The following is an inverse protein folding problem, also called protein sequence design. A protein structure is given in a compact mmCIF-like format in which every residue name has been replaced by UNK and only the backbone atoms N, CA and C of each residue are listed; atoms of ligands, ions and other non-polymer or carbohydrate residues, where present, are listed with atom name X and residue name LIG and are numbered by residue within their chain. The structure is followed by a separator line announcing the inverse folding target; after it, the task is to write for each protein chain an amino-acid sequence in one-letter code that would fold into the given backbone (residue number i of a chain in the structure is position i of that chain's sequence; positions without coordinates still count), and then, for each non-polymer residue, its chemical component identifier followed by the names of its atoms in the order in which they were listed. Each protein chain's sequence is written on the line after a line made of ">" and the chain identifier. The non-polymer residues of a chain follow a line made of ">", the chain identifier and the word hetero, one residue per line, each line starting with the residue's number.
data_IF_730417311115
#
_entry.id   IF_730417311115
#
_cell.length_a   1.000
_cell.length_b   1.000
_cell.length_c   1.000
_cell.angle_alpha   90.00
_cell.angle_beta   90.00
_cell.angle_gamma   90.00
#
_symmetry.space_group_name_H-M   'P 1'
#
loop_
_entity.id
_entity.type
_entity.pdbx_description
1 polymer ?
#
# COMPACT_ATOMS: atom_id res chain seq x y z
N UNK A 1 5.00 -18.34 17.78
CA UNK A 1 4.52 -17.36 16.40
C UNK A 1 3.70 -17.27 16.70
N UNK A 2 3.04 -15.80 16.42
CA UNK A 2 1.57 -15.26 16.83
C UNK A 2 1.31 -14.49 15.34
N UNK A 3 -0.06 -15.39 14.34
CA UNK A 3 -0.75 -15.04 13.83
C UNK A 3 -1.26 -13.70 14.24
N UNK A 4 -1.34 -12.43 13.07
CA UNK A 4 -2.20 -11.36 13.63
C UNK A 4 -3.03 -10.76 12.68
N UNK A 5 -3.12 -11.19 11.63
CA UNK A 5 -4.44 -11.59 10.30
C UNK A 5 -4.88 -12.93 10.37
N UNK A 6 -6.19 -12.97 9.31
CA UNK A 6 -6.61 -14.30 9.21
C UNK A 6 -7.59 -14.13 7.44
N UNK A 7 -7.65 -12.66 7.57
CA UNK A 7 -7.83 -12.47 6.17
C UNK A 7 -7.39 -13.60 5.04
N UNK A 8 -8.73 -14.13 3.40
CA UNK A 8 -7.83 -14.88 2.72
C UNK A 8 -7.40 -14.36 1.34
N UNK A 9 -6.65 -13.36 2.05
CA UNK A 9 -6.00 -12.36 0.83
C UNK A 9 -4.46 -12.34 1.31
N UNK A 10 -3.76 -11.88 0.14
CA UNK A 10 -2.23 -11.54 0.82
C UNK A 10 -1.82 -10.24 1.28
N UNK A 11 -0.75 -10.33 1.66
CA UNK A 11 -0.27 -9.61 2.81
C UNK A 11 1.04 -9.31 2.45
N UNK A 12 1.31 -8.23 1.46
CA UNK A 12 3.03 -8.13 1.07
C UNK A 12 3.66 -7.05 1.66
N UNK A 13 4.84 -7.22 2.19
CA UNK A 13 5.34 -6.32 3.41
C UNK A 13 6.50 -6.16 2.17
N UNK A 14 6.49 -4.48 2.10
CA UNK A 14 8.03 -4.37 1.00
C UNK A 14 9.21 -4.66 1.61
N UNK A 15 10.10 -4.14 1.12
CA UNK A 15 12.04 -4.62 1.49
C UNK A 15 11.99 -3.75 2.88
N UNK A 16 11.63 -2.64 3.14
CA UNK A 16 12.07 -1.76 3.94
C UNK A 16 11.03 -0.95 5.18
N UNK A 17 10.90 -0.37 5.99
CA UNK A 17 9.86 0.65 6.65
C UNK A 17 8.51 0.21 6.11
N UNK A 18 8.09 -0.41 6.79
CA UNK A 18 6.90 -1.03 6.86
C UNK A 18 5.59 -1.13 8.24
N UNK A 19 6.62 -0.07 9.03
CA UNK A 19 6.24 0.06 10.46
C UNK A 19 5.56 1.52 11.09
N UNK A 20 5.12 1.40 11.21
CA UNK A 20 4.23 2.88 11.57
C UNK A 20 5.13 3.70 13.09
N UNK A 21 5.11 4.65 13.06
CA UNK A 21 6.49 5.51 13.75
C UNK A 21 6.37 5.16 15.31
N UNK A 22 5.03 4.81 15.65
CA UNK A 22 4.69 4.51 17.43
C UNK A 22 5.06 2.67 17.15
N UNK A 23 5.44 1.93 16.23
CA UNK A 23 5.67 0.45 16.54
C UNK A 23 4.40 -0.12 16.66
N UNK A 24 3.40 0.52 16.39
CA UNK A 24 1.71 -0.28 16.75
C UNK A 24 1.38 -1.00 15.53
N UNK A 25 1.61 -0.68 14.31
CA UNK A 25 1.01 -1.09 12.91
C UNK A 25 2.31 -1.37 12.29
N UNK A 26 2.06 -2.89 11.34
CA UNK A 26 2.60 -3.03 9.99
C UNK A 26 1.57 -2.71 8.99
N UNK A 27 2.41 -2.44 7.68
CA UNK A 27 1.37 -1.62 6.43
C UNK A 27 2.07 -2.48 5.64
N UNK A 28 1.05 -2.93 4.70
CA UNK A 28 1.07 -3.90 3.51
C UNK A 28 0.17 -3.77 2.66
N UNK A 29 0.22 -3.94 0.95
CA UNK A 29 -0.33 -4.21 0.13
C UNK A 29 -0.91 -5.50 -0.35
N UNK A 30 -2.06 -5.73 -1.07
CA UNK A 30 -2.20 -6.79 -1.40
C UNK A 30 -2.23 -7.74 -2.74
N UNK A 31 -0.77 -7.48 -3.25
CA UNK A 31 -0.59 -7.69 -4.14
C UNK A 31 -0.29 -8.93 -3.79
N UNK A 32 -0.08 -10.36 -5.32
CA UNK A 32 -0.43 -11.60 -4.97
C UNK A 32 1.13 -11.99 -4.96
N UNK A 33 2.05 -11.00 -5.97
CA UNK A 33 3.88 -11.11 -5.43
C UNK A 33 4.41 -9.41 -5.56
N UNK A 34 5.67 -9.68 -5.49
CA UNK A 34 6.20 -8.63 -5.87
C UNK A 34 6.43 -7.90 -7.10
N UNK A 35 6.42 -8.94 -8.33
CA UNK A 35 6.18 -8.53 -9.64
C UNK A 35 5.03 -8.41 -10.22
N UNK A 36 3.77 -8.68 -9.51
CA UNK A 36 2.23 -8.14 -10.06
C UNK A 36 2.12 -6.67 -9.44
N UNK A 37 1.56 -6.20 -10.14
CA UNK A 37 1.10 -4.79 -10.11
C UNK A 37 -0.67 -4.70 -10.19
N UNK A 38 -1.15 -5.68 -9.53
CA UNK A 38 -2.93 -5.52 -9.58
C UNK A 38 -3.11 -5.17 -7.86
N UNK A 39 -2.73 -4.38 -6.77
CA UNK A 39 -3.06 -4.24 -5.76
C UNK A 39 -4.16 -3.24 -5.76
N UNK A 40 -5.38 -3.58 -5.00
CA UNK A 40 -6.31 -2.52 -5.12
C UNK A 40 -6.07 -1.89 -3.73
N UNK A 41 -5.85 -2.49 -2.53
CA UNK A 41 -5.45 -1.63 -1.68
C UNK A 41 -4.07 -1.26 -0.74
N UNK A 42 -3.53 -0.41 0.21
CA UNK A 42 -2.72 0.03 0.75
C UNK A 42 -3.71 -0.59 2.22
N UNK A 43 -3.01 -1.14 3.25
CA UNK A 43 -3.65 -1.63 4.47
C UNK A 43 -2.62 -1.81 5.77
N UNK A 44 -3.02 -1.71 6.26
CA UNK A 44 -2.12 -1.73 8.02
C UNK A 44 -3.16 -2.92 8.69
N UNK A 45 -2.06 -3.18 9.66
CA UNK A 45 -2.52 -4.25 10.84
C UNK A 45 -2.12 -3.88 12.20
N UNK A 46 -3.13 -3.84 13.29
CA UNK A 46 -2.08 -3.53 14.77
C UNK A 46 -1.69 -4.64 15.14
N UNK A 47 -0.84 -4.97 15.59
CA UNK A 47 0.02 -5.62 16.01
C UNK A 47 -0.80 -6.77 17.46
N UNK A 48 -1.02 -5.87 18.42
CA UNK A 48 -1.38 -6.16 19.72
C UNK A 48 -2.75 -6.65 19.15
N UNK A 49 -3.88 -6.15 18.60
CA UNK A 49 -5.39 -6.25 18.79
C UNK A 49 -5.79 -7.27 17.52
N UNK A 50 -4.63 -6.68 16.25
CA UNK A 50 -5.20 -7.60 14.98
C UNK A 50 -6.48 -6.69 14.30
N UNK A 51 -6.27 -5.70 14.54
CA UNK A 51 -7.53 -4.64 13.68
C UNK A 51 -6.85 -4.40 12.52
N UNK A 52 -7.59 -4.23 11.19
CA UNK A 52 -7.09 -4.04 10.06
C UNK A 52 -7.46 -2.77 9.84
N UNK A 53 -6.93 -2.03 8.71
CA UNK A 53 -7.78 -0.50 8.47
C UNK A 53 -7.17 -0.55 6.44
N UNK A 54 -7.84 -0.12 5.85
CA UNK A 54 -7.77 0.13 4.60
C UNK A 54 -6.85 1.93 5.08
N UNK A 55 -6.14 2.45 4.52
CA UNK A 55 -5.48 3.32 4.33
C UNK A 55 -5.60 4.17 3.10
N UNK A 56 -5.49 3.54 1.76
CA UNK A 56 -5.83 3.87 0.42
C UNK A 56 -6.35 2.67 0.02
N UNK A 57 -7.50 3.13 -0.69
CA UNK A 57 -7.98 2.35 -1.81
C UNK A 57 -7.99 2.99 -3.52
N UNK A 58 -7.88 2.45 -4.11
CA UNK A 58 -7.53 2.55 -5.88
C UNK A 58 -8.61 2.83 -5.72
N UNK A 59 -9.06 3.72 -7.39
CA UNK A 59 -10.00 4.13 -7.61
C UNK A 59 -10.16 3.79 -9.17
N UNK A 60 -10.94 4.06 -9.65
CA UNK A 60 -10.87 3.88 -11.56
C UNK A 60 -10.18 2.95 -12.24
N UNK A 61 -10.13 1.58 -11.49
CA UNK A 61 -9.36 0.72 -12.13
C UNK A 61 -7.55 0.87 -12.30
N UNK A 62 -7.39 2.20 -11.09
CA UNK A 62 -6.00 2.10 -11.03
C UNK A 62 -5.68 1.14 -9.58
N UNK A 63 -4.33 0.62 -9.61
CA UNK A 63 -3.98 -0.39 -8.95
C UNK A 63 -2.37 0.36 -8.08
N UNK A 64 -2.17 -0.19 -6.74
CA UNK A 64 -1.35 0.32 -5.90
C UNK A 64 -0.41 -0.91 -5.61
N UNK A 65 0.64 -0.32 -4.88
CA UNK A 65 1.61 -1.43 -4.26
C UNK A 65 3.11 -0.94 -3.65
N UNK A 66 3.36 -1.79 -3.33
CA UNK A 66 5.17 -1.32 -2.83
C UNK A 66 4.97 -0.22 -1.98
N UNK A 67 4.35 -0.26 -0.66
CA UNK A 67 4.10 0.70 0.55
C UNK A 67 5.46 1.14 1.64
N UNK A 68 5.90 2.40 1.38
CA UNK A 68 6.77 2.57 2.42
C UNK A 68 6.56 3.85 3.43
N UNK A 69 6.78 3.56 4.71
CA UNK A 69 6.03 4.11 5.83
C UNK A 69 7.20 5.42 5.98
N UNK A 70 6.53 6.65 6.27
CA UNK A 70 7.60 7.61 6.63
C UNK A 70 8.35 7.27 8.24
N UNK A 71 9.63 7.11 8.75
CA UNK A 71 9.52 7.21 9.89
C UNK A 71 9.87 7.97 11.11
N UNK A 72 9.14 9.32 10.93
CA UNK A 72 9.06 9.55 12.01
C UNK A 72 7.32 10.01 12.20
N UNK A 73 6.54 10.05 10.86
CA UNK A 73 5.27 10.75 11.22
C UNK A 73 4.35 9.61 10.25
N UNK A 74 3.36 9.65 10.80
CA UNK A 74 2.37 8.62 10.13
C UNK A 74 1.80 9.02 8.22
N UNK A 75 2.79 8.90 7.69
CA UNK A 75 2.87 9.13 6.01
C UNK A 75 3.30 8.22 5.18
N UNK A 76 2.72 7.40 4.07
CA UNK A 76 2.59 6.34 3.33
C UNK A 76 2.94 6.85 2.03
N UNK A 77 3.99 6.66 1.44
CA UNK A 77 4.41 6.17 -0.26
C UNK A 77 4.23 5.02 -0.26
N UNK A 78 3.61 5.17 -1.59
CA UNK A 78 3.47 4.08 -2.51
C UNK A 78 3.24 4.29 -4.11
N UNK A 79 3.66 3.35 -4.78
CA UNK A 79 3.29 3.06 -6.37
C UNK A 79 1.53 3.28 -6.51
N UNK A 80 1.52 4.35 -7.38
CA UNK A 80 0.03 4.41 -7.99
C UNK A 80 0.05 4.02 -9.58
N UNK A 81 -0.71 3.60 -9.87
CA UNK A 81 -1.29 3.38 -11.73
C UNK A 81 -1.98 4.73 -11.94
N UNK A 82 -2.25 5.26 -13.20
CA UNK A 82 -3.36 5.97 -13.88
C UNK A 82 -4.14 5.77 -13.05
N UNK A 83 -5.49 6.72 -12.72
CA UNK A 83 -6.59 6.42 -12.97
C UNK A 83 -7.43 6.03 -13.95
N UNK A 84 -8.29 5.83 -14.75
CA UNK A 84 -9.22 5.32 -15.85
C UNK A 84 -8.07 5.39 -16.68
N UNK A 85 -7.01 3.96 -16.90
CA UNK A 85 -5.94 3.23 -17.35
C UNK A 85 -6.99 3.03 -18.80
N UNK A 86 -6.67 3.40 -19.81
CA UNK A 86 -7.07 2.99 -21.44
C UNK A 86 -6.67 1.28 -21.29
N UNK A 87 -6.92 0.77 -22.77
CA UNK A 87 -7.08 -1.00 -22.92
C UNK A 87 -5.82 -1.02 -23.11
N UNK A 88 -4.74 -0.55 -23.33
CA UNK A 88 -3.15 -0.25 -23.52
C UNK A 88 -2.06 -0.32 -22.60
N UNK A 89 -2.91 -0.01 -21.83
CA UNK A 89 -2.05 0.69 -20.97
C UNK A 89 -1.76 -0.49 -19.70
N UNK A 90 0.06 -0.86 -19.56
CA UNK A 90 0.39 -1.99 -18.81
C UNK A 90 1.11 -1.42 -17.78
N UNK A 91 1.15 -1.98 -16.51
CA UNK A 91 2.68 -1.91 -15.29
C UNK A 91 3.84 -1.67 -16.36
N UNK A 92 4.69 -0.84 -16.26
CA UNK A 92 6.10 -0.69 -16.53
C UNK A 92 6.57 0.10 -15.61
N UNK A 93 7.85 -0.20 -15.22
CA UNK A 93 8.94 0.89 -14.18
C UNK A 93 8.93 2.48 -14.68
N UNK A 94 8.14 2.35 -16.10
CA UNK A 94 8.55 4.14 -16.21
C UNK A 94 7.00 4.45 -16.50
N UNK A 95 6.58 3.83 -15.93
CA UNK A 95 4.58 4.25 -15.66
C UNK A 95 4.69 3.91 -14.08
N UNK A 96 5.56 4.15 -13.16
CA UNK A 96 5.15 4.10 -11.84
C UNK A 96 4.93 5.74 -11.12
N UNK A 97 4.30 5.90 -10.77
CA UNK A 97 3.68 7.50 -10.10
C UNK A 97 4.13 7.22 -8.58
N UNK A 98 4.56 8.00 -7.87
CA UNK A 98 4.93 8.03 -5.93
C UNK A 98 3.78 9.08 -5.95
N UNK A 99 2.45 8.35 -4.88
CA UNK A 99 2.01 8.94 -4.27
C UNK A 99 2.36 9.27 -2.80
N UNK A 100 2.11 10.08 -1.90
CA UNK A 100 1.74 10.09 -0.47
C UNK A 100 0.68 10.39 -0.15
N UNK A 101 -0.19 9.45 0.99
CA UNK A 101 -0.88 9.63 2.21
C UNK A 101 -0.71 10.09 3.37
N UNK A 102 -1.53 11.40 3.56
CA UNK A 102 -1.31 11.69 5.31
C UNK A 102 -2.89 12.08 5.44
N UNK A 103 -3.13 11.80 6.60
CA UNK A 103 -4.70 11.75 7.22
C UNK A 103 -5.76 11.67 6.35
N UNK A 104 -5.65 10.62 5.69
CA UNK A 104 -6.72 9.89 4.55
C UNK A 104 -6.30 11.05 3.51
N UNK A 105 -5.81 11.88 3.20
CA UNK A 105 -5.68 12.71 1.51
C UNK A 105 -4.29 12.14 0.82
N UNK A 106 -4.40 12.39 -0.25
CA UNK A 106 -3.44 12.05 -0.89
C UNK A 106 -3.22 12.88 -1.77
N UNK A 107 -1.37 12.74 -1.82
CA UNK A 107 -1.08 13.84 -2.87
C UNK A 107 -0.10 13.57 -3.82
N UNK A 108 -0.26 13.30 -5.34
CA UNK A 108 1.24 13.40 -6.05
C UNK A 108 2.33 13.58 -5.35
N UNK A 109 3.52 13.39 -6.00
CA UNK A 109 5.17 13.93 -5.93
C UNK A 109 5.44 14.17 -7.14
N UNK A 110 5.31 14.80 -8.01
CA UNK A 110 5.44 15.49 -9.11
C UNK A 110 4.67 16.74 -9.11
#
# INVERSE_FOLDING_TARGET
>A
MKQITFAPRNHLLTNTNTWTPDSQWLVFDVRPSGASFTGETIERVNIHTGEVEVIYRASQGAHVGVVTVHPKSEKYVFIHGPENPDETWHYDFHHRRGVIVEGGKMSNLD
#
